data_IF_434215577204
#
_entry.id   IF_434215577204
#
_cell.length_a   1.000
_cell.length_b   1.000
_cell.length_c   1.000
_cell.angle_alpha   90.00
_cell.angle_beta   90.00
_cell.angle_gamma   90.00
#
_symmetry.space_group_name_H-M   'P 1'
#
loop_
_entity.id
_entity.type
_entity.pdbx_description
1 polymer ?
#
# COMPACT_ATOMS: atom_id res chain seq x y z
N UNK A 1 34.66 7.79 7.02
CA UNK A 1 33.32 8.27 6.38
C UNK A 1 32.56 7.29 6.65
N UNK A 2 31.47 7.12 6.87
CA UNK A 2 30.77 5.81 7.22
C UNK A 2 29.49 6.11 6.67
N UNK A 3 29.77 5.10 5.52
CA UNK A 3 29.00 4.61 4.22
C UNK A 3 27.70 4.07 5.00
N UNK A 4 26.91 4.59 5.45
CA UNK A 4 25.75 4.21 5.89
C UNK A 4 24.37 3.61 4.54
N UNK A 5 24.75 2.12 4.67
CA UNK A 5 23.97 1.83 3.36
C UNK A 5 23.35 2.17 3.18
N UNK A 6 22.58 2.64 1.65
CA UNK A 6 21.52 2.84 1.49
C UNK A 6 20.01 2.51 1.58
N UNK A 7 20.35 0.93 2.35
CA UNK A 7 19.12 0.03 2.20
C UNK A 7 19.11 -0.24 3.97
N UNK A 8 19.87 0.32 4.45
CA UNK A 8 19.42 0.19 6.06
C UNK A 8 18.04 0.99 6.10
N UNK A 9 16.77 0.37 5.87
CA UNK A 9 15.46 0.26 6.27
C UNK A 9 14.89 -0.07 7.74
N UNK A 10 14.81 0.82 8.55
CA UNK A 10 14.97 0.60 10.20
C UNK A 10 13.34 0.22 10.25
N UNK A 11 12.53 -0.31 9.14
CA UNK A 11 11.39 -0.77 9.35
C UNK A 11 11.40 -2.76 9.71
N UNK A 12 10.62 -2.85 10.81
CA UNK A 12 10.43 -4.31 11.15
C UNK A 12 10.00 -5.01 9.46
N UNK A 13 10.56 -6.13 8.86
CA UNK A 13 10.30 -6.58 7.54
C UNK A 13 9.82 -8.19 7.82
N UNK A 14 8.68 -8.76 7.79
CA UNK A 14 9.16 -10.52 7.74
C UNK A 14 9.71 -10.84 6.54
N UNK A 15 9.46 -10.53 5.54
CA UNK A 15 9.93 -10.71 4.15
C UNK A 15 10.06 -9.09 3.54
N UNK A 16 10.83 -8.98 2.31
CA UNK A 16 11.21 -8.16 1.48
C UNK A 16 9.67 -7.71 1.20
N UNK A 17 9.27 -5.97 1.46
CA UNK A 17 8.47 -5.36 1.51
C UNK A 17 7.08 -6.04 2.03
N UNK A 18 7.26 -6.68 3.04
CA UNK A 18 6.19 -6.65 3.85
C UNK A 18 6.54 -6.89 5.21
N UNK A 19 5.94 -5.75 6.03
CA UNK A 19 6.45 -5.62 7.22
C UNK A 19 4.75 -5.92 8.20
N UNK A 20 4.95 -5.01 9.78
CA UNK A 20 3.95 -4.78 10.11
C UNK A 20 2.28 -4.11 9.85
N UNK A 21 2.80 -2.95 9.00
CA UNK A 21 1.83 -2.01 8.14
C UNK A 21 1.53 -2.98 7.39
N UNK A 22 2.03 -3.83 6.59
CA UNK A 22 1.22 -4.30 5.44
C UNK A 22 0.28 -5.88 6.08
N UNK A 23 0.52 -6.33 7.33
CA UNK A 23 -0.01 -7.34 7.71
C UNK A 23 -1.39 -6.48 8.62
N UNK A 24 -1.33 -5.08 8.91
CA UNK A 24 -2.45 -4.90 9.33
C UNK A 24 -3.42 -4.20 8.09
N UNK A 25 -2.92 -4.14 6.98
CA UNK A 25 -3.67 -3.45 6.03
C UNK A 25 -4.46 -5.15 5.46
N UNK A 26 -3.77 -6.31 5.54
CA UNK A 26 -4.20 -7.41 5.27
C UNK A 26 -5.32 -8.13 6.01
N UNK A 27 -5.14 -7.72 7.32
CA UNK A 27 -6.53 -7.80 8.60
C UNK A 27 -7.76 -7.32 8.28
N UNK A 28 -7.28 -5.56 7.96
CA UNK A 28 -8.45 -5.03 7.42
C UNK A 28 -9.17 -5.36 6.06
N UNK A 29 -8.56 -5.47 4.97
CA UNK A 29 -9.12 -6.30 3.95
C UNK A 29 -9.64 -7.65 4.54
N UNK A 30 -8.88 -8.44 5.17
CA UNK A 30 -9.98 -10.13 5.77
C UNK A 30 -10.94 -9.13 6.80
N UNK A 31 -10.98 -8.55 7.71
CA UNK A 31 -12.18 -8.38 8.16
C UNK A 31 -13.21 -7.46 7.82
N UNK A 32 -13.15 -6.62 6.78
CA UNK A 32 -13.90 -6.47 5.81
C UNK A 32 -14.79 -7.16 4.74
N UNK A 33 -14.03 -8.03 4.31
CA UNK A 33 -14.57 -9.00 3.64
C UNK A 33 -15.28 -10.24 4.63
N UNK A 34 -15.03 -10.83 6.04
CA UNK A 34 -15.53 -11.43 6.62
C UNK A 34 -17.08 -10.29 7.14
N UNK A 35 -17.18 -8.93 7.41
CA UNK A 35 -18.16 -8.19 7.54
C UNK A 35 -18.98 -8.06 6.27
N UNK A 36 -18.73 -7.99 5.16
CA UNK A 36 -19.79 -8.00 3.97
C UNK A 36 -19.71 -9.21 3.72
N UNK A 37 -19.56 -10.37 3.64
CA UNK A 37 -20.05 -11.49 3.91
C UNK A 37 -21.07 -11.85 5.16
N UNK A 38 -21.02 -11.24 5.92
CA UNK A 38 -22.00 -11.68 7.32
C UNK A 38 -23.26 -10.58 7.00
N UNK A 39 -23.04 -9.20 6.27
CA UNK A 39 -23.76 -8.62 5.84
C UNK A 39 -25.00 -8.78 4.99
N UNK A 40 -24.01 -9.27 3.64
CA UNK A 40 -24.90 -9.64 2.64
C UNK A 40 -25.86 -11.33 3.04
N UNK A 41 -25.33 -11.78 4.24
CA UNK A 41 -26.04 -13.30 4.74
C UNK A 41 -27.38 -12.89 5.37
N UNK A 42 -27.44 -11.79 5.83
CA UNK A 42 -28.83 -10.80 5.93
C UNK A 42 -30.07 -10.97 5.39
N UNK A 43 -29.08 -10.67 4.09
CA UNK A 43 -30.05 -9.57 2.70
C UNK A 43 -30.34 -11.19 2.09
N UNK A 44 -30.01 -12.45 2.34
CA UNK A 44 -30.28 -13.79 1.74
C UNK A 44 -30.05 -13.53 0.48
N UNK A 45 -28.60 -12.92 0.21
CA UNK A 45 -27.68 -13.17 -1.15
C UNK A 45 -27.35 -14.56 -1.43
N UNK A 46 -26.73 -14.82 -2.93
CA UNK A 46 -26.32 -16.52 -2.88
C UNK A 46 -25.27 -16.38 -2.39
N UNK A 47 -24.97 -17.88 -1.74
CA UNK A 47 -23.83 -18.25 -1.31
C UNK A 47 -22.07 -17.97 -2.30
N UNK A 48 -22.37 -18.36 -3.70
CA UNK A 48 -21.39 -17.78 -4.62
C UNK A 48 -21.12 -16.42 -4.29
N UNK A 49 -22.51 -15.62 -4.28
CA UNK A 49 -21.76 -13.93 -4.52
C UNK A 49 -21.02 -13.42 -3.48
N UNK A 50 -21.63 -14.20 -2.35
CA UNK A 50 -20.66 -14.06 -0.79
C UNK A 50 -19.40 -14.06 -0.66
N UNK A 51 -19.24 -15.41 -1.47
CA UNK A 51 -17.61 -15.81 -1.79
C UNK A 51 -16.35 -14.77 -2.43
N UNK A 52 -17.62 -14.72 -3.95
CA UNK A 52 -16.73 -13.44 -4.98
C UNK A 52 -16.82 -12.23 -3.61
N UNK A 53 -17.60 -11.31 -3.14
CA UNK A 53 -17.49 -10.62 -2.07
C UNK A 53 -16.53 -10.37 -0.85
N UNK A 54 -16.34 -11.71 -0.32
CA UNK A 54 -15.64 -12.07 0.69
C UNK A 54 -13.74 -11.93 -0.45
N UNK A 55 -13.07 -12.35 -1.10
CA UNK A 55 -12.51 -12.70 -1.73
C UNK A 55 -11.88 -11.14 -2.41
N UNK A 56 -12.74 -10.30 -2.74
CA UNK A 56 -12.26 -9.41 -3.67
C UNK A 56 -11.69 -7.84 -2.35
N UNK A 57 -12.28 -7.66 -1.38
CA UNK A 57 -11.40 -6.83 -0.30
C UNK A 57 -9.86 -7.21 -0.08
N UNK A 58 -10.16 -8.99 0.27
CA UNK A 58 -8.51 -9.36 0.48
C UNK A 58 -7.62 -9.45 -0.31
N UNK A 59 -8.00 -9.89 -1.66
CA UNK A 59 -7.52 -9.77 -3.16
C UNK A 59 -7.37 -8.02 -3.32
N UNK A 60 -7.55 -7.60 -3.13
CA UNK A 60 -7.48 -5.74 -3.13
C UNK A 60 -6.32 -5.11 -2.38
N UNK A 61 -6.22 -5.68 -0.99
CA UNK A 61 -5.67 -5.58 0.34
C UNK A 61 -4.08 -5.83 -0.29
N UNK A 62 -4.17 -7.29 -1.10
CA UNK A 62 -2.73 -8.23 -1.22
C UNK A 62 -2.43 -7.26 -2.49
N UNK A 63 -3.11 -6.71 -3.52
CA UNK A 63 -2.59 -5.73 -4.51
C UNK A 63 -2.00 -4.89 -4.00
N UNK A 64 -2.66 -3.92 -3.13
CA UNK A 64 -2.54 -2.79 -3.04
C UNK A 64 -0.58 -2.62 -2.18
N UNK A 65 -0.69 -3.89 -1.33
CA UNK A 65 0.63 -3.85 -0.14
C UNK A 65 1.92 -4.59 -1.08
N UNK A 66 1.37 -5.50 -2.09
CA UNK A 66 2.77 -6.32 -3.30
C UNK A 66 3.55 -5.22 -3.72
N UNK A 67 4.70 -5.32 -3.55
CA UNK A 67 5.77 -4.63 -4.28
C UNK A 67 5.85 -4.98 -5.56
N UNK A 68 6.64 -4.20 -6.53
CA UNK A 68 7.02 -4.61 -7.61
C UNK A 68 8.19 -4.99 -7.65
N UNK A 69 8.90 -5.93 -8.26
CA UNK A 69 10.24 -7.00 -8.52
C UNK A 69 11.22 -5.66 -8.84
N UNK A 70 11.44 -4.59 -9.65
CA UNK A 70 12.01 -3.81 -10.34
C UNK A 70 12.27 -2.39 -8.96
N UNK A 71 11.41 -1.92 -8.68
CA UNK A 71 11.05 -0.90 -8.34
C UNK A 71 11.51 -0.74 -6.50
N UNK A 72 10.64 -2.10 -6.16
CA UNK A 72 10.23 -2.22 -4.48
C UNK A 72 9.27 -1.69 -3.92
N UNK A 73 8.96 -0.68 -4.58
CA UNK A 73 7.40 -0.04 -4.11
C UNK A 73 6.20 -0.60 -4.61
N UNK A 74 5.39 -0.78 -3.41
CA UNK A 74 3.68 -1.00 -3.34
C UNK A 74 3.26 0.51 -3.97
N UNK A 75 1.94 -0.10 -4.53
CA UNK A 75 1.12 0.82 -4.64
C UNK A 75 0.61 2.03 -3.62
N UNK A 76 0.60 1.32 -2.67
CA UNK A 76 0.14 2.55 -1.56
C UNK A 76 1.19 3.44 -1.14
N UNK A 77 2.66 2.77 -1.56
CA UNK A 77 3.54 3.73 -0.78
C UNK A 77 3.72 4.77 -2.35
N UNK A 78 3.30 4.49 -3.32
CA UNK A 78 3.38 5.31 -4.86
C UNK A 78 2.43 6.22 -4.21
N UNK A 79 0.90 5.85 -3.61
CA UNK A 79 0.01 6.75 -3.46
C UNK A 79 0.58 7.70 -2.25
N UNK A 80 1.52 7.41 -1.31
CA UNK A 80 2.06 7.89 -0.15
C UNK A 80 2.61 8.90 -0.78
N UNK A 81 3.28 8.45 -1.97
CA UNK A 81 4.28 9.85 -2.22
C UNK A 81 3.67 10.60 -3.15
N UNK A 82 2.26 10.35 -4.02
CA UNK A 82 1.73 11.13 -4.40
C UNK A 82 1.12 12.30 -3.83
N UNK A 83 0.89 11.69 -2.68
CA UNK A 83 0.08 12.46 -1.83
C UNK A 83 0.81 13.87 -1.34
N UNK A 84 1.88 13.07 -0.81
CA UNK A 84 2.99 14.09 -0.02
C UNK A 84 3.80 14.75 -1.01
N UNK A 85 3.84 14.52 -2.22
CA UNK A 85 3.90 15.58 -3.51
C UNK A 85 3.29 16.48 -3.50
N UNK A 86 2.21 16.31 -3.56
CA UNK A 86 0.69 17.40 -3.75
C UNK A 86 0.79 18.18 -2.55
N UNK A 87 0.90 17.93 -1.30
CA UNK A 87 0.75 18.31 -0.03
C UNK A 87 2.84 19.52 0.06
N UNK A 88 3.36 18.91 -0.81
CA UNK A 88 4.71 20.05 -0.88
C UNK A 88 5.57 20.34 -1.71
N UNK A 89 4.29 20.47 -2.28
CA UNK A 89 4.36 21.45 -3.64
C UNK A 89 4.89 23.09 -4.09
N UNK A 90 4.96 23.95 -2.52
CA UNK A 90 6.01 24.65 -2.27
C UNK A 90 6.92 24.97 -1.80
N UNK A 91 7.97 23.68 -2.02
CA UNK A 91 9.66 23.51 -1.67
C UNK A 91 10.34 22.51 -3.13
N UNK A 92 9.81 22.23 -4.07
CA UNK A 92 10.50 22.38 -4.91
C UNK A 92 10.48 23.15 -6.27
N UNK A 93 11.39 24.39 -5.98
CA UNK A 93 11.67 25.86 -6.78
C UNK A 93 12.77 24.80 -7.84
N UNK A 94 12.14 24.26 -8.80
CA UNK A 94 12.83 23.95 -9.86
C UNK A 94 13.37 25.10 -11.28
N UNK A 95 14.79 25.56 -10.25
CA UNK A 95 15.17 26.53 -10.98
C UNK A 95 15.96 26.16 -12.09
N UNK A 96 15.17 26.18 -13.08
CA UNK A 96 15.78 25.37 -14.58
C UNK A 96 16.24 26.61 -14.71
N UNK A 97 17.59 26.73 -14.82
CA UNK A 97 18.54 28.01 -15.46
C UNK A 97 18.96 28.09 -14.62
N UNK A 98 20.19 27.37 -13.44
CA UNK A 98 21.46 27.08 -12.44
C UNK A 98 22.52 28.21 -13.48
N UNK A 99 22.88 29.37 -13.04
CA UNK A 99 23.84 30.27 -14.05
C UNK A 99 25.08 29.53 -14.75
N UNK A 100 25.03 29.43 -15.79
CA UNK A 100 26.64 29.91 -16.19
C UNK A 100 26.53 31.39 -16.48
N UNK A 101 27.05 31.97 -15.12
CA UNK A 101 27.96 33.26 -15.58
C UNK A 101 29.48 33.52 -15.33
#
# INVERSE_FOLDING_TARGET
>A
MYLIPKNVNTRFEFRDGFGWKELGIMLIGGGTGTLLFYLLGLLSVEFVGRLILLALPIYGAFYLIQPHPLTKISVLDTLRLQIRFTRSKKRYLYVYGGDRS
#
